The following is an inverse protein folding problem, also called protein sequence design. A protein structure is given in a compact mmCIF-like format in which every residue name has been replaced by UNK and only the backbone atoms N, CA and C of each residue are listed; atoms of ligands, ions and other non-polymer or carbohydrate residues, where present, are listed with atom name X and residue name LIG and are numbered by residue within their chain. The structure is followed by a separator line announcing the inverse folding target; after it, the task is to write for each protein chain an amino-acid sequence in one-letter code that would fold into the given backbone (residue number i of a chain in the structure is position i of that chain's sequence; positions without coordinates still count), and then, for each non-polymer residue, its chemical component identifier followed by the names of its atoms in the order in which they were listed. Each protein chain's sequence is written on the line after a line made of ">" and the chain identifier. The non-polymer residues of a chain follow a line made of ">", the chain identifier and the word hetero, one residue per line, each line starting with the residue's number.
data_IF_554948952541
#
_entry.id   IF_554948952541
#
_cell.length_a   1.000
_cell.length_b   1.000
_cell.length_c   1.000
_cell.angle_alpha   90.00
_cell.angle_beta   90.00
_cell.angle_gamma   90.00
#
_symmetry.space_group_name_H-M   'P 1'
#
loop_
_entity.id
_entity.type
_entity.pdbx_description
1 polymer ?
#
# COMPACT_ATOMS: atom_id res chain seq x y z
N UNK A 1 -1.58 -5.04 1.20
CA UNK A 1 -1.09 -3.98 1.20
C UNK A 1 -0.35 -3.64 2.47
N UNK A 2 -0.89 -3.56 3.49
CA UNK A 2 -0.18 -3.45 5.15
C UNK A 2 1.01 -4.13 5.44
N UNK A 3 0.64 -5.68 5.54
CA UNK A 3 1.99 -6.16 5.54
C UNK A 3 3.28 -5.81 4.55
N UNK A 4 2.77 -5.76 2.95
CA UNK A 4 3.84 -5.49 1.93
C UNK A 4 4.19 -4.15 2.00
N UNK A 5 3.91 -3.43 2.94
CA UNK A 5 4.47 -2.07 3.18
C UNK A 5 5.27 -1.71 4.81
N UNK A 6 5.18 -2.93 5.30
CA UNK A 6 5.48 -3.07 6.43
C UNK A 6 4.43 -1.81 7.60
N UNK A 7 3.19 -1.77 7.46
CA UNK A 7 2.64 -1.01 8.20
C UNK A 7 2.06 -1.41 9.61
N UNK A 8 2.46 -0.74 10.57
CA UNK A 8 2.12 -1.90 11.99
C UNK A 8 0.47 -1.54 11.85
N UNK A 9 0.12 -2.37 12.70
CA UNK A 9 -1.36 -2.89 12.69
C UNK A 9 -1.85 -2.28 14.34
N UNK A 10 -2.95 -2.22 14.83
CA UNK A 10 -3.61 -1.68 16.44
C UNK A 10 -4.56 -2.77 16.16
N UNK A 11 -4.73 -3.23 17.67
CA UNK A 11 -6.06 -3.32 17.69
C UNK A 11 -7.47 -2.61 17.53
N UNK A 12 -8.66 -3.29 16.62
CA UNK A 12 -9.61 -2.22 16.66
C UNK A 12 -10.59 -2.30 18.15
N UNK A 13 -10.76 -0.93 18.80
CA UNK A 13 -11.29 -1.18 19.90
C UNK A 13 -12.92 -1.90 20.05
N UNK A 14 -13.45 -1.68 19.29
CA UNK A 14 -14.73 -2.36 18.96
C UNK A 14 -14.26 -3.39 17.50
N UNK A 15 -14.29 -4.12 17.31
CA UNK A 15 -14.60 -5.52 16.39
C UNK A 15 -15.91 -5.50 15.94
N UNK A 16 -15.91 -4.99 14.73
CA UNK A 16 -17.43 -5.63 14.08
C UNK A 16 -17.09 -6.30 12.70
N UNK A 17 -18.35 -6.78 11.97
CA UNK A 17 -18.49 -7.38 11.03
C UNK A 17 -18.94 -6.74 9.90
N UNK A 18 -18.84 -6.58 8.29
CA UNK A 18 -18.71 -5.89 7.33
C UNK A 18 -19.75 -7.98 6.29
N UNK A 19 -20.97 -7.26 6.20
CA UNK A 19 -21.27 -8.45 5.83
C UNK A 19 -21.50 -8.17 4.03
N UNK A 20 -21.11 -6.83 3.66
CA UNK A 20 -21.80 -6.23 2.27
C UNK A 20 -20.38 -6.49 1.13
N UNK A 21 -19.59 -7.25 1.83
CA UNK A 21 -18.11 -6.72 1.51
C UNK A 21 -17.86 -8.08 0.79
N UNK A 22 -18.42 -9.53 0.74
CA UNK A 22 -18.29 -10.60 -0.15
C UNK A 22 -19.22 -11.17 -0.13
N UNK A 23 -19.69 -11.95 -0.97
CA UNK A 23 -20.46 -12.82 -0.80
C UNK A 23 -19.89 -14.35 -0.18
N UNK A 24 -19.41 -14.54 0.13
CA UNK A 24 -18.15 -16.18 0.61
C UNK A 24 -18.50 -15.66 2.27
N UNK A 25 -19.32 -15.30 2.74
CA UNK A 25 -19.09 -15.00 4.18
C UNK A 25 -18.81 -13.44 4.96
N UNK A 26 -19.14 -13.29 5.98
CA UNK A 26 -18.86 -12.52 6.73
C UNK A 26 -17.39 -11.90 7.14
N UNK A 27 -17.26 -10.19 6.86
CA UNK A 27 -15.63 -10.00 7.52
C UNK A 27 -15.59 -9.40 8.23
N UNK A 28 -15.01 -10.00 9.38
CA UNK A 28 -14.40 -9.20 10.32
C UNK A 28 -13.20 -8.34 10.41
N UNK A 29 -13.65 -6.96 10.78
CA UNK A 29 -12.61 -6.22 11.79
C UNK A 29 -12.20 -5.73 12.59
N UNK A 30 -11.50 -6.25 12.70
CA UNK A 30 -10.34 -6.66 14.13
C UNK A 30 -9.26 -5.61 13.89
N UNK A 31 -8.59 -5.17 13.07
CA UNK A 31 -7.15 -4.12 13.03
C UNK A 31 -7.30 -3.10 12.70
N UNK A 32 -6.67 -1.83 12.84
CA UNK A 32 -6.75 -0.67 12.63
C UNK A 32 -5.42 -0.47 12.03
N UNK A 33 -4.82 0.19 11.00
CA UNK A 33 -4.05 0.76 10.23
C UNK A 33 -3.89 2.40 10.17
N UNK A 34 -2.56 3.08 10.78
CA UNK A 34 -2.46 4.86 10.13
C UNK A 34 -2.00 4.67 9.10
N UNK A 35 -2.58 4.95 7.00
CA UNK A 35 -1.96 5.03 6.44
C UNK A 35 -1.56 6.55 6.33
N UNK A 36 0.04 6.98 5.68
CA UNK A 36 0.37 7.89 5.35
C UNK A 36 -0.14 7.75 3.51
N UNK A 37 -0.52 8.72 2.94
CA UNK A 37 -0.73 8.62 1.60
C UNK A 37 -0.59 10.05 1.01
N UNK A 38 0.12 10.19 -0.26
CA UNK A 38 -0.16 11.56 -1.02
C UNK A 38 -0.88 11.17 -2.26
N UNK A 39 -1.95 12.01 -2.85
CA UNK A 39 -2.59 12.53 -3.73
C UNK A 39 -1.81 13.93 -4.32
N UNK A 40 -0.97 13.37 -5.20
CA UNK A 40 -0.46 14.64 -6.27
C UNK A 40 0.15 15.60 -5.36
N UNK A 41 -0.32 17.06 -4.73
CA UNK A 41 0.31 17.39 -3.94
C UNK A 41 -0.73 17.96 -2.40
N UNK A 42 -1.50 16.35 -2.03
CA UNK A 42 -1.92 16.21 -0.90
C UNK A 42 -1.71 15.62 0.09
N UNK A 43 -1.13 15.77 1.01
CA UNK A 43 -0.60 14.81 1.88
C UNK A 43 -0.80 14.75 2.94
N UNK A 44 -1.53 13.71 3.75
CA UNK A 44 -2.23 12.92 4.65
C UNK A 44 -1.64 11.68 5.62
N UNK A 45 -2.06 11.65 6.76
CA UNK A 45 -2.43 10.59 6.93
C UNK A 45 -4.25 10.59 8.03
N UNK A 46 -4.48 8.91 8.09
CA UNK A 46 -5.83 8.64 8.30
C UNK A 46 -5.36 7.07 8.86
N UNK A 47 -6.50 7.33 9.87
CA UNK A 47 -6.75 5.88 10.41
C UNK A 47 -7.53 5.23 9.98
N UNK A 48 -7.40 3.85 9.56
CA UNK A 48 -8.39 2.90 8.44
C UNK A 48 -8.37 1.64 8.88
N UNK A 49 -9.60 1.12 8.84
CA UNK A 49 -9.85 -0.47 9.09
C UNK A 49 -9.22 -1.39 7.98
N UNK A 50 -8.75 -2.09 8.74
CA UNK A 50 -7.95 -3.80 8.00
C UNK A 50 -8.74 -4.14 7.63
N UNK A 51 -9.30 -4.54 6.12
CA UNK A 51 -9.95 -5.29 5.25
C UNK A 51 -9.19 -6.69 4.65
N UNK A 52 -9.34 -8.39 4.63
CA UNK A 52 -8.88 -8.80 4.04
C UNK A 52 -9.33 -8.74 2.42
N UNK A 53 -8.86 -8.26 1.02
CA UNK A 53 -9.19 -8.20 0.05
C UNK A 53 -7.73 -8.12 -1.18
N UNK A 54 -8.39 -8.64 -2.09
CA UNK A 54 -7.67 -9.37 -3.72
C UNK A 54 -7.16 -7.82 -4.12
N UNK A 55 -7.09 -7.02 -3.12
CA UNK A 55 -6.39 -6.10 -3.94
C UNK A 55 -5.79 -4.99 -2.98
N UNK A 56 -4.61 -4.05 -3.13
CA UNK A 56 -3.90 -2.75 -2.56
C UNK A 56 -4.84 -1.47 -2.95
N UNK A 57 -5.91 -1.18 -2.02
CA UNK A 57 -6.67 -0.21 -2.21
C UNK A 57 -7.01 0.36 -1.26
N UNK A 58 -6.55 2.29 -1.07
CA UNK A 58 -7.03 2.70 0.19
C UNK A 58 -8.69 3.24 -0.58
N UNK A 59 -9.70 3.06 0.48
CA UNK A 59 -10.74 3.42 0.34
C UNK A 59 -11.56 4.61 1.29
N UNK A 60 -11.07 6.03 0.77
CA UNK A 60 -11.44 6.67 1.28
C UNK A 60 -12.93 6.96 1.44
N UNK A 61 -13.93 6.86 2.38
CA UNK A 61 -15.80 6.47 2.35
C UNK A 61 -16.21 8.02 2.82
N UNK A 62 -17.28 8.06 3.06
CA UNK A 62 -18.26 9.13 3.53
C UNK A 62 -17.64 9.70 5.26
N UNK A 63 -16.78 8.83 5.98
CA UNK A 63 -16.55 9.56 7.46
C UNK A 63 -15.62 10.73 6.84
N UNK A 64 -14.48 10.30 6.19
CA UNK A 64 -13.22 11.11 5.82
C UNK A 64 -14.27 12.40 4.61
N UNK A 65 -14.69 12.13 3.87
CA UNK A 65 -15.31 13.16 3.16
C UNK A 65 -16.22 14.04 4.33
N UNK A 66 -16.61 13.48 5.59
CA UNK A 66 -17.58 14.39 6.40
C UNK A 66 -16.59 15.28 7.05
N UNK A 67 -15.79 14.33 7.12
CA UNK A 67 -14.43 15.22 8.29
C UNK A 67 -13.83 16.14 7.54
N UNK A 68 -13.49 16.44 6.80
CA UNK A 68 -12.31 17.17 5.52
C UNK A 68 -13.95 17.84 4.81
N UNK A 69 -15.01 18.16 5.13
CA UNK A 69 -16.02 18.76 4.54
C UNK A 69 -15.72 18.98 3.07
N UNK A 70 -16.18 18.14 2.53
CA UNK A 70 -15.75 17.45 1.37
C UNK A 70 -16.60 18.05 0.05
N UNK A 71 -16.98 19.01 -1.03
CA UNK A 71 -17.47 19.21 -1.91
C UNK A 71 -17.47 18.06 -2.98
N UNK A 72 -18.73 17.16 -3.27
CA UNK A 72 -19.07 16.41 -4.22
C UNK A 72 -19.90 17.01 -5.23
N UNK A 73 -18.93 17.65 -6.47
CA UNK A 73 -19.73 17.29 -7.42
C UNK A 73 -20.26 16.25 -8.81
N UNK A 74 -21.04 15.69 -8.60
CA UNK A 74 -21.45 14.49 -9.24
C UNK A 74 -21.58 14.65 -10.56
N UNK A 75 -21.43 15.57 -11.15
CA UNK A 75 -21.45 15.57 -12.63
C UNK A 75 -19.96 15.46 -12.99
N UNK A 76 -18.79 16.13 -12.34
CA UNK A 76 -17.72 16.20 -13.45
C UNK A 76 -16.97 14.47 -12.06
N UNK A 77 -17.67 14.72 -11.28
CA UNK A 77 -17.20 13.35 -10.24
C UNK A 77 -15.77 13.74 -9.71
N UNK A 78 -16.07 15.29 -9.31
CA UNK A 78 -14.88 15.90 -8.77
C UNK A 78 -14.93 16.65 -7.10
N UNK A 79 -14.24 15.65 -6.29
CA UNK A 79 -14.05 16.58 -5.22
C UNK A 79 -13.45 17.18 -4.27
N UNK A 80 -13.51 17.81 -3.43
CA UNK A 80 -13.10 19.43 -3.59
C UNK A 80 -12.81 19.84 -2.27
N UNK A 81 -12.09 19.96 -1.31
CA UNK A 81 -11.90 20.59 0.14
C UNK A 81 -11.09 21.69 0.51
N UNK A 82 -10.91 22.38 1.72
CA UNK A 82 -9.81 22.87 2.20
C UNK A 82 -8.70 21.84 2.52
N UNK A 83 -7.32 22.05 2.59
CA UNK A 83 -6.28 21.60 3.51
C UNK A 83 -5.18 22.32 3.76
N UNK A 84 -4.60 23.04 4.55
CA UNK A 84 -3.75 23.56 5.24
C UNK A 84 -3.69 25.00 4.46
N UNK A 85 -4.86 25.32 4.17
CA UNK A 85 -5.81 27.27 4.02
C UNK A 85 -5.43 26.91 2.38
N UNK A 86 -5.30 25.56 1.43
CA UNK A 86 -5.30 25.60 0.11
C UNK A 86 -6.31 24.88 -0.20
N UNK A 87 -7.20 24.98 -1.33
CA UNK A 87 -8.26 24.11 -1.93
C UNK A 87 -7.84 22.84 -2.70
N UNK A 88 -8.28 21.54 -1.81
CA UNK A 88 -7.56 20.61 -2.85
C UNK A 88 -8.96 20.32 -3.26
N UNK A 89 -8.52 20.19 -4.81
CA UNK A 89 -9.61 19.32 -5.81
C UNK A 89 -8.94 17.85 -6.28
N UNK A 90 -9.66 16.83 -6.29
CA UNK A 90 -9.36 15.40 -6.71
C UNK A 90 -9.92 15.12 -8.30
N UNK A 91 -9.70 14.95 -9.07
CA UNK A 91 -10.26 15.00 -10.08
C UNK A 91 -9.98 13.51 -10.77
N UNK A 92 -10.94 12.77 -11.56
CA UNK A 92 -11.15 10.94 -11.56
C UNK A 92 -9.96 11.34 -12.48
N UNK A 93 -9.19 10.09 -12.82
CA UNK A 93 -8.48 9.44 -13.57
C UNK A 93 -8.82 9.57 -14.97
N UNK A 94 -8.70 10.12 -16.29
CA UNK A 94 -8.76 9.06 -17.46
C UNK A 94 -8.21 8.22 -17.61
N UNK A 95 -9.13 6.99 -18.63
CA UNK A 95 -9.07 5.40 -18.91
C UNK A 95 -7.99 5.77 -19.40
N UNK A 96 -7.37 6.32 -20.30
CA UNK A 96 -5.38 6.51 -20.54
C UNK A 96 -4.78 6.44 -19.73
N UNK A 97 -4.91 7.83 -18.64
CA UNK A 97 -4.14 7.57 -17.66
C UNK A 97 -4.24 6.63 -16.67
N UNK A 98 -5.27 5.71 -16.10
CA UNK A 98 -4.91 4.69 -15.71
C UNK A 98 -4.58 3.58 -16.44
N UNK A 99 -4.62 3.31 -17.61
CA UNK A 99 -4.12 2.55 -18.18
C UNK A 99 -2.34 2.86 -18.36
N UNK A 100 -1.53 4.02 -18.27
CA UNK A 100 -0.38 4.75 -18.34
C UNK A 100 0.40 3.95 -16.76
N UNK A 101 -0.53 4.12 -15.96
CA UNK A 101 0.20 4.02 -14.56
C UNK A 101 -0.05 2.45 -13.94
N UNK A 102 -0.96 1.80 -14.93
CA UNK A 102 -1.02 0.48 -14.52
C UNK A 102 0.46 -0.39 -15.34
N UNK A 103 0.55 0.08 -16.76
CA UNK A 103 1.80 -0.48 -17.21
C UNK A 103 3.11 0.27 -16.50
N UNK A 104 3.13 1.30 -15.94
CA UNK A 104 4.12 1.68 -15.11
C UNK A 104 4.05 1.06 -13.86
N UNK A 105 3.17 0.57 -13.44
CA UNK A 105 3.50 -0.05 -12.06
C UNK A 105 3.78 -1.42 -12.45
N UNK A 106 3.34 -2.19 -13.55
CA UNK A 106 3.97 -3.33 -13.62
C UNK A 106 5.54 -3.54 -14.19
N UNK A 107 5.80 -2.45 -15.04
CA UNK A 107 7.28 -2.00 -15.18
C UNK A 107 8.30 -2.35 -13.77
N UNK A 108 7.53 -1.49 -12.97
CA UNK A 108 8.37 -1.25 -11.89
C UNK A 108 8.62 -2.59 -10.82
N UNK A 109 7.56 -3.00 -10.84
CA UNK A 109 7.87 -4.71 -10.12
C UNK A 109 8.43 -5.32 -11.26
N UNK A 110 8.85 -5.87 -12.44
CA UNK A 110 9.72 -6.60 -13.07
C UNK A 110 11.01 -6.04 -12.88
N UNK A 111 11.20 -4.94 -12.55
CA UNK A 111 12.47 -4.26 -12.40
C UNK A 111 12.87 -4.75 -10.65
N UNK A 112 12.09 -4.51 -9.63
CA UNK A 112 12.40 -4.65 -8.39
C UNK A 112 12.24 -6.84 -7.99
N UNK A 113 11.62 -7.07 -9.05
CA UNK A 113 11.65 -8.36 -9.08
C UNK A 113 13.14 -8.84 -9.43
N UNK A 114 13.82 -8.21 -10.61
CA UNK A 114 15.23 -8.33 -11.38
C UNK A 114 16.10 -8.10 -10.19
N UNK A 115 15.82 -6.96 -9.45
CA UNK A 115 17.44 -6.73 -8.80
C UNK A 115 17.09 -7.19 -7.67
N UNK A 116 15.78 -7.84 -7.16
CA UNK A 116 16.06 -9.04 -5.97
C UNK A 116 16.40 -10.18 -6.98
N UNK A 117 16.22 -11.21 -7.35
CA UNK A 117 16.74 -12.22 -7.95
C UNK A 117 18.36 -11.89 -7.87
N UNK A 118 18.97 -10.79 -8.50
CA UNK A 118 20.53 -9.88 -8.47
C UNK A 118 21.14 -10.67 -7.63
N UNK A 119 20.47 -9.28 -6.37
CA UNK A 119 21.04 -9.64 -4.87
C UNK A 119 20.98 -10.94 -3.93
N UNK A 120 20.00 -12.13 -4.20
CA UNK A 120 19.86 -13.12 -3.81
C UNK A 120 21.05 -14.02 -4.68
N UNK A 121 21.11 -13.91 -5.69
CA UNK A 121 22.67 -14.42 -6.32
C UNK A 121 23.84 -13.94 -6.20
N UNK A 122 24.38 -12.74 -5.72
CA UNK A 122 24.88 -12.02 -4.72
C UNK A 122 25.35 -12.27 -3.81
N UNK A 123 24.27 -12.96 -2.71
CA UNK A 123 24.72 -13.04 -1.23
C UNK A 123 24.62 -14.58 -1.07
N UNK A 124 24.58 -15.53 -2.29
CA UNK A 124 24.23 -16.81 -2.64
C UNK A 124 25.84 -17.06 -2.75
N UNK A 125 26.44 -15.97 -3.37
CA UNK A 125 27.56 -16.07 -3.77
C UNK A 125 28.98 -16.02 -2.67
N UNK A 126 28.93 -14.29 -1.83
CA UNK A 126 29.67 -14.27 -1.25
C UNK A 126 29.37 -15.16 0.03
N UNK A 127 28.23 -15.66 0.53
CA UNK A 127 28.24 -16.98 1.61
C UNK A 127 29.33 -18.39 1.26
N UNK A 128 29.10 -18.68 -0.39
CA UNK A 128 29.79 -19.58 -0.37
C UNK A 128 31.38 -19.22 -0.47
N UNK A 129 31.69 -18.15 -1.12
CA UNK A 129 33.16 -17.63 -0.81
C UNK A 129 33.58 -17.28 0.55
N UNK A 130 33.13 -16.80 1.85
CA UNK A 130 33.40 -17.20 3.12
C UNK A 130 33.45 -18.75 3.52
N UNK A 131 32.49 -19.34 3.15
CA UNK A 131 32.60 -20.81 4.48
C UNK A 131 33.85 -21.75 3.18
N UNK A 132 34.30 -21.64 2.22
CA UNK A 132 35.39 -21.76 1.42
C UNK A 132 36.75 -21.05 2.10
N UNK A 133 36.87 -20.12 2.36
CA UNK A 133 38.04 -19.30 2.99
C UNK A 133 38.10 -19.99 4.37
N UNK A 134 37.30 -19.88 4.72
CA UNK A 134 37.27 -20.89 6.96
C UNK A 134 37.65 -22.10 6.71
N UNK A 135 37.75 -23.14 5.63
CA UNK A 135 37.91 -24.49 6.12
C UNK A 135 39.35 -24.39 5.56
N UNK A 136 40.41 -24.11 5.12
CA UNK A 136 41.26 -24.23 4.86
C UNK A 136 42.60 -23.99 5.74
N UNK A 137 42.33 -23.69 7.57
CA UNK A 137 43.25 -24.08 8.48
C UNK A 137 43.07 -24.74 9.02
N UNK A 138 42.41 -26.01 8.65
CA UNK A 138 42.04 -27.00 9.46
C UNK A 138 42.91 -28.53 8.62
N UNK A 139 43.33 -28.37 8.00
CA UNK A 139 44.62 -29.44 7.18
C UNK A 139 46.04 -29.15 6.71
N UNK A 140 46.21 -28.62 7.96
CA UNK A 140 47.91 -28.17 7.76
C UNK A 140 48.67 -28.68 9.24
N UNK A 141 48.27 -30.12 9.80
CA UNK A 141 49.56 -30.25 10.78
C UNK A 141 48.93 -31.75 10.63
#
# INVERSE_FOLDING_TARGET
>A
MVEKLGLSTLRHPRSYKLQWLNDSGEVKVTKQVVVPFQIGKYEDEVLCDVVPMQAGHLLLGRPWQYDRRVQYDGFTNKYSFMFNQRTITLVPLTPKQVYEDQVRMQKLSDQKNSREQKNETEKGSVVVQNNKSENKEEFSQ
#
